data_IF_455558306010
#
_entry.id   IF_455558306010
#
_cell.length_a   1.000
_cell.length_b   1.000
_cell.length_c   1.000
_cell.angle_alpha   90.00
_cell.angle_beta   90.00
_cell.angle_gamma   90.00
#
_symmetry.space_group_name_H-M   'P 1'
#
loop_
_entity.id
_entity.type
_entity.pdbx_description
1 polymer ?
#
# COMPACT_ATOMS: atom_id res chain seq x y z
N UNK A 1 27.25 -5.96 44.33
CA UNK A 1 25.62 -7.09 44.24
C UNK A 1 24.43 -5.67 44.11
N UNK A 2 24.32 -5.70 42.78
CA UNK A 2 23.67 -6.17 42.01
C UNK A 2 22.66 -6.63 41.87
N UNK A 3 21.47 -5.47 41.18
CA UNK A 3 19.99 -5.49 40.86
C UNK A 3 19.52 -5.32 39.70
N UNK A 4 19.75 -6.15 39.21
CA UNK A 4 19.07 -5.48 38.16
C UNK A 4 17.99 -5.47 37.93
N UNK A 5 17.65 -4.42 37.52
CA UNK A 5 15.85 -3.75 37.40
C UNK A 5 15.78 -4.20 35.96
N UNK A 6 14.92 -5.42 36.24
CA UNK A 6 14.03 -5.81 35.08
C UNK A 6 13.09 -4.46 34.59
N UNK A 7 14.16 -4.36 33.05
CA UNK A 7 12.97 -3.16 32.19
C UNK A 7 11.84 -4.39 31.48
N UNK A 8 10.86 -4.18 32.44
CA UNK A 8 9.53 -4.61 31.45
C UNK A 8 9.02 -3.68 30.54
N UNK A 9 9.34 -4.01 28.92
CA UNK A 9 9.35 -3.84 27.94
C UNK A 9 8.15 -4.15 27.83
N UNK A 10 6.61 -3.30 27.57
CA UNK A 10 5.34 -3.31 27.59
C UNK A 10 5.67 -2.71 26.09
N UNK A 11 5.78 -3.71 24.74
CA UNK A 11 5.71 -3.17 23.14
C UNK A 11 4.14 -2.12 23.56
N UNK A 12 3.92 -0.87 23.05
CA UNK A 12 2.68 -0.52 22.60
C UNK A 12 1.96 -1.79 21.71
N UNK A 13 0.33 -1.66 22.17
CA UNK A 13 -0.20 -2.95 21.42
C UNK A 13 -1.02 -2.40 20.20
N UNK A 14 0.45 -2.21 19.01
CA UNK A 14 0.13 -1.76 17.91
C UNK A 14 -0.12 -2.72 17.42
N UNK A 15 -1.16 -2.07 16.61
CA UNK A 15 -2.08 -3.48 15.82
C UNK A 15 -0.95 -4.10 14.51
N UNK A 16 -0.97 -5.25 14.29
CA UNK A 16 -0.05 -5.96 13.53
C UNK A 16 -0.19 -5.95 12.00
N UNK A 17 0.74 -4.99 11.63
CA UNK A 17 1.28 -4.65 9.77
C UNK A 17 -0.23 -5.68 9.50
N UNK A 18 -0.90 -5.43 8.83
CA UNK A 18 -1.33 -6.27 7.65
C UNK A 18 -0.70 -6.46 6.52
N UNK A 19 -0.33 -7.63 6.14
CA UNK A 19 0.51 -8.39 4.97
C UNK A 19 -0.62 -8.39 3.40
N UNK A 20 -0.13 -8.11 2.37
CA UNK A 20 -0.48 -8.75 1.31
C UNK A 20 0.01 -9.53 0.66
N UNK A 21 -0.06 -10.35 0.09
CA UNK A 21 0.22 -11.55 -0.94
C UNK A 21 -0.49 -10.77 -2.15
N UNK A 22 -0.17 -10.82 -3.31
CA UNK A 22 -0.32 -10.41 -4.65
C UNK A 22 -1.82 -11.32 -4.99
N UNK A 23 -2.18 -12.56 -4.93
CA UNK A 23 -3.35 -13.34 -4.64
C UNK A 23 -4.34 -12.89 -3.97
N UNK A 24 -4.04 -12.33 -2.60
CA UNK A 24 -4.81 -11.64 -1.72
C UNK A 24 -4.69 -10.41 -1.63
N UNK A 25 -4.34 -9.41 -2.68
CA UNK A 25 -4.54 -8.10 -2.72
C UNK A 25 -5.51 -8.31 -4.04
N UNK A 26 -5.31 -9.02 -5.35
CA UNK A 26 -6.24 -9.72 -6.20
C UNK A 26 -8.15 -9.72 -5.89
N UNK A 27 -7.98 -9.90 -4.73
CA UNK A 27 -9.42 -10.51 -4.16
C UNK A 27 -10.69 -9.06 -4.49
N UNK A 28 -9.43 -7.51 -4.30
CA UNK A 28 -9.93 -6.28 -3.96
C UNK A 28 -10.15 -4.94 -5.16
N UNK A 29 -10.60 -5.85 -6.10
CA UNK A 29 -10.13 -5.13 -7.50
C UNK A 29 -11.70 -4.47 -7.71
N UNK A 30 -12.39 -4.30 -6.88
CA UNK A 30 -13.45 -3.90 -6.79
C UNK A 30 -14.28 -4.39 -8.15
N UNK A 31 -14.77 -6.01 -8.71
CA UNK A 31 -15.60 -6.34 -9.31
C UNK A 31 -16.82 -6.84 -8.51
N UNK A 32 -16.23 -6.80 -7.03
CA UNK A 32 -17.40 -7.56 -5.96
C UNK A 32 -18.33 -5.99 -5.66
N UNK A 33 -19.24 -6.05 -5.89
CA UNK A 33 -20.39 -4.93 -4.82
C UNK A 33 -20.35 -5.13 -3.57
N UNK A 34 -20.49 -4.02 -2.76
CA UNK A 34 -20.55 -4.22 -1.40
C UNK A 34 -18.48 -4.50 -0.82
N UNK A 35 -17.68 -5.43 -1.36
CA UNK A 35 -16.33 -5.28 -1.02
C UNK A 35 -15.55 -4.15 -1.03
N UNK A 36 -14.70 -3.98 -0.21
CA UNK A 36 -13.34 -3.30 -0.53
C UNK A 36 -12.73 -3.18 -1.46
N UNK A 37 -12.15 -1.92 -2.02
CA UNK A 37 -11.40 -1.88 -3.49
C UNK A 37 -9.94 -1.86 -2.62
N UNK A 38 -8.89 -2.38 -3.45
CA UNK A 38 -7.64 -1.56 -2.66
C UNK A 38 -6.59 -1.51 -4.17
N UNK A 39 -5.74 -1.19 -3.73
CA UNK A 39 -4.36 -0.74 -4.81
C UNK A 39 -3.53 -0.33 -4.20
N UNK A 40 -2.36 -0.95 -4.44
CA UNK A 40 -1.17 -0.56 -3.82
C UNK A 40 -0.11 0.33 -4.77
N UNK A 41 0.48 1.31 -4.21
CA UNK A 41 1.80 2.13 -4.81
C UNK A 41 2.72 2.41 -3.58
N UNK A 42 3.60 2.17 -4.36
CA UNK A 42 5.17 2.07 -3.95
C UNK A 42 5.13 0.77 -3.14
N UNK A 43 4.10 0.02 -3.36
CA UNK A 43 3.82 -1.62 -1.75
C UNK A 43 3.03 -0.65 -0.89
N UNK A 44 2.63 0.02 -0.47
CA UNK A 44 2.02 0.68 0.09
C UNK A 44 0.10 0.22 -0.46
N UNK A 45 -0.76 0.01 0.66
CA UNK A 45 -1.98 -0.59 0.50
C UNK A 45 -2.99 0.18 0.56
N UNK A 46 -4.04 1.03 -0.28
CA UNK A 46 -4.69 2.38 -0.12
C UNK A 46 -5.69 1.99 -0.14
N UNK A 47 -6.74 2.12 1.06
CA UNK A 47 -8.58 2.00 0.60
C UNK A 47 -9.01 2.49 -0.43
N UNK A 48 -9.43 2.25 -1.29
CA UNK A 48 -9.70 3.55 -2.41
C UNK A 48 -10.93 2.93 -2.88
N UNK A 49 -11.71 2.38 -1.62
CA UNK A 49 -13.43 2.30 -1.76
C UNK A 49 -14.29 3.45 -1.82
N UNK A 50 -13.29 4.28 -1.14
CA UNK A 50 -14.21 5.83 -1.31
C UNK A 50 -14.53 6.34 -2.71
N UNK A 51 -13.31 6.16 -3.26
CA UNK A 51 -13.64 6.54 -5.42
C UNK A 51 -13.89 5.59 -5.61
N UNK A 52 -15.03 4.73 -5.49
CA UNK A 52 -15.44 3.89 -6.21
C UNK A 52 -15.83 4.27 -7.70
N UNK A 53 -16.14 5.47 -7.88
CA UNK A 53 -17.08 5.94 -9.07
C UNK A 53 -15.90 6.09 -10.26
N UNK A 54 -14.25 6.48 -9.82
CA UNK A 54 -12.51 6.19 -10.34
C UNK A 54 -12.58 4.20 -10.39
N UNK A 55 -12.62 4.13 -9.69
CA UNK A 55 -12.38 2.37 -9.41
C UNK A 55 -12.90 1.66 -9.55
N UNK A 56 -14.23 1.55 -9.22
CA UNK A 56 -15.02 0.60 -9.13
C UNK A 56 -15.26 -0.32 -10.51
N UNK A 57 -15.87 -1.26 -10.87
CA UNK A 57 -16.20 -2.10 -11.81
C UNK A 57 -16.88 -1.22 -12.87
N UNK A 58 -16.25 -0.97 -14.14
CA UNK A 58 -16.41 -0.43 -15.11
C UNK A 58 -16.17 1.33 -14.87
N UNK A 59 -15.37 1.50 -14.05
CA UNK A 59 -14.81 2.78 -13.57
C UNK A 59 -13.70 2.89 -14.61
N UNK A 60 -13.14 4.07 -14.90
CA UNK A 60 -11.67 4.68 -15.95
C UNK A 60 -10.55 4.05 -15.37
N UNK A 61 -10.21 3.82 -13.92
CA UNK A 61 -9.25 3.65 -13.13
C UNK A 61 -9.09 1.83 -12.65
N UNK A 62 -10.38 1.51 -12.68
CA UNK A 62 -10.54 0.01 -12.30
C UNK A 62 -9.58 -1.13 -12.73
N UNK A 63 -8.43 -1.00 -13.98
CA UNK A 63 -7.44 -1.42 -14.20
C UNK A 63 -5.90 -1.60 -12.92
N UNK A 64 -5.75 -0.63 -12.34
CA UNK A 64 -5.05 -0.05 -11.01
C UNK A 64 -5.63 -0.85 -10.12
N UNK A 65 -6.58 -1.15 -9.67
CA UNK A 65 -6.70 -1.79 -8.18
C UNK A 65 -6.90 -3.23 -8.69
N UNK A 66 -6.39 -4.04 -6.87
CA UNK A 66 -6.03 -5.52 -6.99
C UNK A 66 -4.86 -5.73 -6.81
N UNK A 67 -3.90 -4.25 -7.47
CA UNK A 67 -2.47 -5.07 -7.66
C UNK A 67 -1.65 -4.04 -7.27
N UNK A 68 -0.21 -4.13 -6.95
CA UNK A 68 0.78 -2.48 -6.91
C UNK A 68 0.60 -2.59 -8.37
N UNK A 69 0.49 -1.08 -8.45
CA UNK A 69 0.14 -0.45 -9.69
C UNK A 69 1.20 0.54 -9.97
N UNK A 70 2.41 0.61 -8.94
CA UNK A 70 3.32 1.71 -8.66
C UNK A 70 3.99 2.18 -10.24
N UNK A 71 4.48 1.34 -10.90
CA UNK A 71 4.55 1.96 -12.48
C UNK A 71 3.81 2.60 -13.33
N UNK A 72 2.13 1.89 -13.46
CA UNK A 72 1.23 2.43 -14.26
C UNK A 72 1.07 4.12 -13.26
N UNK A 73 1.01 4.43 -12.11
CA UNK A 73 0.90 5.33 -11.64
C UNK A 73 2.13 6.08 -11.58
N UNK A 74 3.09 6.20 -11.97
CA UNK A 74 4.50 6.79 -12.26
C UNK A 74 4.23 7.64 -13.77
N UNK A 75 4.19 6.29 -14.66
CA UNK A 75 3.20 6.57 -16.18
C UNK A 75 2.61 7.58 -16.23
N UNK A 76 1.47 7.48 -15.27
CA UNK A 76 0.30 7.91 -15.71
C UNK A 76 -0.31 6.98 -16.99
N UNK A 77 -0.30 5.67 -16.91
CA UNK A 77 -0.54 4.72 -17.72
C UNK A 77 -1.16 3.29 -17.25
N UNK A 78 -2.48 3.08 -18.09
CA UNK A 78 -3.15 1.96 -18.02
C UNK A 78 -2.81 0.83 -18.71
N UNK A 79 -1.78 0.74 -19.54
CA UNK A 79 -1.36 -0.17 -20.12
C UNK A 79 -1.39 -1.42 -19.24
N UNK A 80 -1.49 -2.80 -19.85
CA UNK A 80 -1.12 -4.25 -18.71
C UNK A 80 0.17 -4.07 -18.38
N UNK A 81 1.32 -3.75 -19.22
CA UNK A 81 2.16 -3.83 -19.22
C UNK A 81 3.09 -2.81 -18.38
N UNK A 82 2.79 -1.99 -18.00
CA UNK A 82 2.95 -0.87 -17.02
C UNK A 82 2.13 -1.01 -15.57
N UNK A 83 0.90 -2.22 -15.63
CA UNK A 83 0.20 -2.40 -14.12
C UNK A 83 1.09 -3.58 -13.59
N UNK A 84 1.76 -3.10 -12.92
CA UNK A 84 3.33 -3.51 -11.73
C UNK A 84 3.76 -2.65 -10.90
N UNK A 85 4.41 -3.33 -9.83
CA UNK A 85 5.22 -2.55 -8.93
C UNK A 85 6.78 -2.14 -9.92
N UNK A 86 7.36 -2.36 -10.55
CA UNK A 86 8.67 -2.54 -11.17
C UNK A 86 8.56 -1.10 -11.29
N UNK A 87 9.76 -0.63 -11.04
CA UNK A 87 9.97 0.69 -10.94
C UNK A 87 11.47 0.67 -11.73
N UNK A 88 12.06 -0.46 -12.20
CA UNK A 88 13.15 -0.11 -13.13
C UNK A 88 12.96 0.41 -14.94
N UNK A 89 13.76 1.11 -15.13
CA UNK A 89 13.97 1.88 -16.37
C UNK A 89 12.48 3.23 -16.09
N UNK A 90 12.43 3.11 -15.47
CA UNK A 90 11.26 4.72 -14.92
C UNK A 90 12.80 5.90 -15.04
N UNK A 91 12.58 7.41 -15.69
CA UNK A 91 13.24 8.32 -15.59
C UNK A 91 12.64 8.86 -14.16
N UNK A 92 14.08 9.35 -13.94
CA UNK A 92 13.48 10.77 -12.83
C UNK A 92 12.30 11.48 -12.78
N UNK A 93 11.85 11.80 -13.72
CA UNK A 93 10.44 12.81 -14.15
C UNK A 93 9.56 11.83 -13.93
N UNK A 94 8.95 10.41 -13.97
CA UNK A 94 8.37 9.42 -13.69
C UNK A 94 8.72 9.00 -12.59
N UNK A 95 9.44 9.21 -11.80
CA UNK A 95 9.77 8.81 -10.24
C UNK A 95 9.44 9.70 -9.36
N UNK A 96 9.58 11.07 -9.75
CA UNK A 96 9.46 12.20 -8.86
C UNK A 96 7.51 12.68 -9.27
N UNK A 97 6.81 12.53 -10.35
CA UNK A 97 5.86 11.94 -10.69
C UNK A 97 5.07 10.96 -9.56
N UNK A 98 5.78 9.46 -9.55
CA UNK A 98 5.36 8.75 -8.68
C UNK A 98 5.37 9.59 -7.20
N UNK A 99 6.17 10.25 -6.28
CA UNK A 99 6.52 10.90 -5.30
C UNK A 99 5.06 11.77 -5.03
N UNK A 100 5.28 12.41 -5.60
CA UNK A 100 4.41 13.77 -5.66
C UNK A 100 2.73 12.89 -5.92
N UNK A 101 2.04 12.39 -6.59
CA UNK A 101 1.01 11.39 -6.70
C UNK A 101 1.17 10.57 -5.22
N UNK A 102 2.00 9.95 -4.94
CA UNK A 102 1.91 9.14 -3.66
C UNK A 102 1.46 9.85 -2.28
N UNK A 103 2.73 10.74 -2.19
CA UNK A 103 2.12 11.76 -0.91
C UNK A 103 0.73 12.41 -0.95
N UNK A 104 0.78 13.72 -2.36
CA UNK A 104 -0.36 14.39 -2.59
C UNK A 104 -2.07 14.38 -2.66
N UNK A 105 -1.73 12.49 -3.16
CA UNK A 105 -3.18 12.63 -3.74
C UNK A 105 -3.49 11.13 -3.09
N UNK A 106 -2.37 10.18 -2.75
CA UNK A 106 -3.19 8.83 -2.26
C UNK A 106 -3.46 9.04 -0.78
N UNK A 107 -1.81 9.26 0.03
CA UNK A 107 -1.43 9.32 1.53
C UNK A 107 -2.11 10.43 1.82
N UNK A 108 -2.79 11.46 1.22
CA UNK A 108 -3.43 12.40 1.49
C UNK A 108 -5.26 12.02 1.66
N UNK A 109 -5.63 11.43 0.88
CA UNK A 109 -7.32 11.20 0.54
C UNK A 109 -7.24 9.81 0.83
N UNK A 110 -6.90 8.38 0.89
CA UNK A 110 -6.90 7.05 1.23
C UNK A 110 -6.61 6.76 2.44
N UNK A 111 -6.86 5.77 3.31
CA UNK A 111 -6.27 5.09 4.46
C UNK A 111 -5.13 4.47 3.95
N UNK A 112 -4.65 4.11 4.23
CA UNK A 112 -3.52 2.89 4.45
C UNK A 112 -3.91 1.51 5.03
N UNK A 113 -3.89 0.38 4.67
CA UNK A 113 -4.61 -0.71 5.15
C UNK A 113 -3.84 -1.93 5.58
N UNK A 114 -2.43 -1.63 4.67
CA UNK A 114 -1.20 -2.37 5.42
C UNK A 114 -0.18 -2.34 3.77
N UNK A 115 0.95 -3.35 4.17
CA UNK A 115 1.59 -3.35 2.74
C UNK A 115 1.49 -4.77 2.27
N UNK A 116 2.28 -4.71 0.91
CA UNK A 116 2.33 -5.96 -0.13
C UNK A 116 3.89 -6.35 0.89
N UNK A 117 3.48 -7.80 0.62
CA UNK A 117 4.53 -8.92 1.20
C UNK A 117 5.93 -8.41 0.58
N UNK A 118 6.08 -8.16 -0.77
CA UNK A 118 7.27 -7.70 -1.57
C UNK A 118 7.70 -6.59 -1.16
N UNK A 119 6.99 -5.35 -0.54
CA UNK A 119 7.70 -3.92 0.27
C UNK A 119 8.52 -4.88 1.80
N UNK A 120 8.13 -5.84 2.46
CA UNK A 120 8.06 -6.31 3.66
C UNK A 120 9.08 -7.34 3.66
N UNK A 121 9.77 -8.55 2.84
CA UNK A 121 10.10 -10.04 2.77
C UNK A 121 10.94 -9.25 0.83
N UNK A 122 12.19 -9.78 1.25
CA UNK A 122 13.35 -9.78 0.04
C UNK A 122 12.47 -10.91 -0.65
N UNK A 123 13.17 -11.26 -1.64
CA UNK A 123 13.29 -12.84 -2.77
C UNK A 123 13.27 -14.52 -1.87
N UNK A 124 14.05 -14.02 -0.75
CA UNK A 124 14.31 -15.20 -0.05
C UNK A 124 13.46 -15.14 1.16
N UNK A 125 12.11 -14.67 1.23
CA UNK A 125 11.68 -14.60 2.52
C UNK A 125 12.30 -13.44 4.00
N UNK A 126 13.52 -13.35 3.76
CA UNK A 126 14.04 -12.30 5.06
C UNK A 126 13.18 -10.96 5.01
N UNK A 127 12.99 -10.61 6.10
CA UNK A 127 12.65 -9.00 6.36
C UNK A 127 13.46 -7.87 4.99
N UNK A 128 12.96 -6.97 4.53
CA UNK A 128 13.62 -6.24 3.97
C UNK A 128 14.03 -5.11 5.07
N UNK A 129 15.28 -4.78 4.91
CA UNK A 129 15.73 -4.10 6.43
C UNK A 129 15.86 -2.21 6.04
N UNK A 130 15.63 -1.85 4.30
CA UNK A 130 15.04 -0.87 4.03
C UNK A 130 13.57 -0.17 4.41
N UNK A 131 12.44 -0.94 5.57
CA UNK A 131 11.60 -1.27 5.29
C UNK A 131 11.91 -0.01 6.54
N UNK A 132 10.80 0.97 6.54
CA UNK A 132 11.30 1.78 7.86
C UNK A 132 10.00 2.52 8.05
N UNK A 133 9.55 1.52 9.66
CA UNK A 133 8.32 1.90 10.29
C UNK A 133 7.46 3.53 10.00
N UNK A 134 8.90 4.17 10.04
CA UNK A 134 7.84 5.48 10.31
C UNK A 134 7.46 6.43 8.78
N UNK A 135 7.37 5.52 7.96
CA UNK A 135 6.58 5.78 6.46
C UNK A 135 5.10 4.82 7.23
N UNK A 136 4.78 4.34 8.69
CA UNK A 136 3.36 4.31 8.82
C UNK A 136 2.47 5.31 8.82
N UNK A 137 1.23 5.95 8.30
CA UNK A 137 0.60 6.97 8.65
C UNK A 137 0.43 6.33 10.14
N UNK A 138 0.21 6.97 11.10
CA UNK A 138 -0.47 6.82 12.31
C UNK A 138 -1.83 6.66 11.88
N UNK A 139 -2.50 5.04 11.81
CA UNK A 139 -4.14 4.26 11.96
C UNK A 139 -4.77 5.44 12.90
N UNK A 140 -5.12 6.51 12.54
CA UNK A 140 -6.64 7.14 12.93
C UNK A 140 -7.12 6.09 12.51
N UNK A 141 -7.82 5.17 13.39
CA UNK A 141 -8.87 4.44 13.52
C UNK A 141 -9.82 5.79 13.68
N UNK A 142 -10.95 6.07 12.78
CA UNK A 142 -12.21 6.76 13.25
C UNK A 142 -12.81 6.02 14.19
N UNK A 143 -13.11 5.20 14.74
CA UNK A 143 -13.77 4.98 16.06
C UNK A 143 -15.46 5.47 15.37
N UNK A 144 -16.00 4.96 14.52
CA UNK A 144 -17.41 4.89 14.18
C UNK A 144 -17.90 3.77 14.27
N UNK A 145 -18.43 3.28 15.20
CA UNK A 145 -19.99 2.81 15.65
C UNK A 145 -20.65 3.75 16.24
#
# INVERSE_FOLDING_TARGET
AGAERELRFRPPAEAPVRLFTEPELARYDGQQEGQPIYLAVKGVVFDVTSGKEFYGKGAPYNALVGKDSTRGVAKMSLDPADLTHDITGLTEEELKSLDDIFDNVYKAKYPIVGYTSRRILNEDGSPNLDFKPEDQPHFNIKDEF
#
